data_IF_759619735543
#
_entry.id   IF_759619735543
#
_cell.length_a   1.000
_cell.length_b   1.000
_cell.length_c   1.000
_cell.angle_alpha   90.00
_cell.angle_beta   90.00
_cell.angle_gamma   90.00
#
_symmetry.space_group_name_H-M   'P 1'
#
loop_
_entity.id
_entity.type
_entity.pdbx_description
1 polymer ?
#
# COMPACT_ATOMS: atom_id res chain seq x y z
N UNK A 1 -15.39 -3.57 18.59
CA UNK A 1 -16.13 -3.58 16.89
C UNK A 1 -15.69 -4.06 16.35
N UNK A 2 -16.08 -5.41 15.87
CA UNK A 2 -16.31 -5.97 14.15
C UNK A 2 -15.88 -4.81 13.04
N UNK A 3 -14.88 -5.30 12.27
CA UNK A 3 -14.86 -4.51 11.04
C UNK A 3 -16.08 -4.69 9.93
N UNK A 4 -15.99 -3.97 9.47
CA UNK A 4 -17.00 -4.11 8.48
C UNK A 4 -16.56 -4.95 7.30
N UNK A 5 -17.01 -5.90 6.77
CA UNK A 5 -16.32 -6.81 5.81
C UNK A 5 -15.83 -6.24 4.37
N UNK A 6 -16.59 -4.95 3.98
CA UNK A 6 -15.90 -3.90 3.37
C UNK A 6 -14.66 -3.16 3.78
N UNK A 7 -14.45 -3.20 4.95
CA UNK A 7 -13.11 -2.63 5.60
C UNK A 7 -12.13 -3.71 5.91
N UNK A 8 -12.65 -4.85 6.35
CA UNK A 8 -11.63 -6.27 6.17
C UNK A 8 -10.98 -6.39 4.41
N UNK A 9 -11.88 -6.18 3.73
CA UNK A 9 -11.60 -6.34 2.41
C UNK A 9 -10.27 -5.42 1.73
N UNK A 10 -10.84 -4.52 2.04
CA UNK A 10 -9.79 -2.94 1.92
C UNK A 10 -8.12 -3.21 2.56
N UNK A 11 -8.57 -3.76 4.14
CA UNK A 11 -7.34 -3.84 4.38
C UNK A 11 -6.46 -5.17 3.82
N UNK A 12 -7.07 -6.25 3.53
CA UNK A 12 -6.22 -7.48 2.85
C UNK A 12 -5.49 -7.24 1.52
N UNK A 13 -6.67 -6.26 0.20
CA UNK A 13 -6.48 -5.88 -0.29
C UNK A 13 -4.98 -4.84 -0.22
N UNK A 14 -4.97 -3.57 0.84
CA UNK A 14 -3.68 -3.43 0.48
C UNK A 14 -2.45 -4.07 1.08
N UNK A 15 -2.88 -4.90 2.13
CA UNK A 15 -1.61 -5.84 2.45
C UNK A 15 -1.36 -6.74 1.13
N UNK A 16 -1.80 -7.10 0.54
CA UNK A 16 -1.19 -8.35 -1.15
C UNK A 16 -1.09 -7.33 -1.79
N UNK A 17 -1.48 -6.09 -2.27
CA UNK A 17 -0.67 -5.08 -3.16
C UNK A 17 0.59 -4.36 -2.61
N UNK A 18 1.03 -4.61 -1.47
CA UNK A 18 2.00 -4.24 -0.66
C UNK A 18 3.29 -5.59 -1.10
N UNK A 19 2.66 -7.06 -0.92
CA UNK A 19 3.32 -7.82 -0.83
C UNK A 19 4.01 -8.03 -2.10
N UNK A 20 3.20 -7.29 -3.55
CA UNK A 20 3.87 -7.63 -5.15
C UNK A 20 4.66 -6.62 -5.11
N UNK A 21 5.09 -5.50 -3.99
CA UNK A 21 6.41 -4.57 -4.27
C UNK A 21 7.82 -5.61 -4.38
N UNK A 22 8.38 -5.20 -5.23
CA UNK A 22 9.63 -6.50 -5.41
C UNK A 22 10.78 -5.59 -4.28
N UNK A 23 11.92 -6.92 -4.00
CA UNK A 23 12.87 -6.64 -3.07
C UNK A 23 13.75 -4.98 -3.60
N UNK A 24 14.50 -4.39 -3.13
CA UNK A 24 15.18 -3.05 -3.51
C UNK A 24 13.86 -2.03 -4.46
N UNK A 25 12.90 -2.39 -4.15
CA UNK A 25 12.17 -1.57 -4.88
C UNK A 25 11.45 -0.63 -3.93
N UNK A 26 10.79 0.74 -4.12
CA UNK A 26 9.70 1.47 -3.21
C UNK A 26 8.57 2.00 -3.97
N UNK A 27 7.10 2.20 -3.23
CA UNK A 27 6.21 2.75 -4.00
C UNK A 27 5.79 3.92 -3.04
N UNK A 28 4.78 4.66 -3.19
CA UNK A 28 3.89 5.17 -2.85
C UNK A 28 2.76 5.08 -2.12
N UNK A 29 1.78 5.65 -0.99
CA UNK A 29 0.60 5.41 -0.49
C UNK A 29 -0.73 5.69 -1.72
N UNK A 30 0.09 6.74 -2.32
CA UNK A 30 -1.17 7.45 -3.54
C UNK A 30 -1.70 6.27 -4.81
N UNK A 31 0.22 5.62 -5.02
CA UNK A 31 -0.13 4.38 -6.38
C UNK A 31 -0.90 3.37 -5.66
N UNK A 32 -0.63 2.76 -4.51
CA UNK A 32 -1.36 1.68 -4.01
C UNK A 32 -2.54 1.78 -3.78
N UNK A 33 -3.54 2.66 -3.61
CA UNK A 33 -4.81 3.73 -3.53
C UNK A 33 -5.40 3.15 -4.88
N UNK A 34 -4.64 4.08 -5.50
CA UNK A 34 -4.67 4.16 -7.64
C UNK A 34 -4.55 2.67 -7.90
N UNK A 35 -3.76 1.88 -7.88
CA UNK A 35 -3.60 0.24 -8.42
C UNK A 35 -5.22 -0.50 -7.90
N UNK A 36 -5.46 -0.28 -6.72
CA UNK A 36 -6.73 -0.76 -5.65
C UNK A 36 -8.02 -0.62 -6.48
N UNK A 37 -8.17 0.94 -6.49
CA UNK A 37 -9.00 1.80 -7.17
C UNK A 37 -9.35 1.17 -8.79
N UNK A 38 -8.49 0.40 -9.00
CA UNK A 38 -8.75 0.26 -10.55
C UNK A 38 -8.77 -1.62 -10.49
N UNK A 39 -8.84 -2.26 -9.48
CA UNK A 39 -9.21 -3.70 -9.52
C UNK A 39 -10.64 -3.93 -9.76
N UNK A 40 -11.25 -5.13 -10.71
CA UNK A 40 -12.45 -5.36 -11.01
C UNK A 40 -13.02 -5.80 -10.32
N UNK A 41 -12.66 -6.46 -9.00
CA UNK A 41 -13.44 -6.78 -7.62
C UNK A 41 -13.52 -5.88 -6.60
N UNK A 42 -13.11 -4.50 -6.77
CA UNK A 42 -13.13 -3.65 -5.96
C UNK A 42 -14.88 -3.18 -5.38
N UNK A 43 -14.77 -3.38 -4.21
CA UNK A 43 -16.67 -3.84 -3.93
C UNK A 43 -17.26 -2.01 -4.51
N UNK A 44 -17.96 -2.31 -5.35
CA UNK A 44 -18.31 -1.19 -5.65
C UNK A 44 -19.29 -0.40 -4.80
N UNK A 45 -19.37 -1.16 -3.55
CA UNK A 45 -20.51 -0.24 -2.28
C UNK A 45 -20.00 0.48 -1.73
N UNK A 46 -18.38 0.60 -1.99
CA UNK A 46 -17.65 1.87 -0.92
C UNK A 46 -17.96 3.06 -1.75
N UNK A 47 -18.72 3.35 -2.66
CA UNK A 47 -19.23 4.06 -3.24
C UNK A 47 -20.38 4.91 -2.54
N UNK A 48 -21.17 4.12 -1.72
CA UNK A 48 -22.62 4.41 -0.98
C UNK A 48 -22.67 4.02 -0.02
N UNK A 49 -21.77 3.10 0.99
CA UNK A 49 -22.27 2.60 2.12
C UNK A 49 -20.71 3.31 3.42
N UNK A 50 -20.82 4.20 3.39
CA UNK A 50 -19.91 4.65 4.57
C UNK A 50 -20.31 5.00 5.62
N UNK A 51 -20.05 4.55 7.13
CA UNK A 51 -21.06 5.04 8.41
C UNK A 51 -21.04 6.59 8.24
N UNK A 52 -22.41 7.09 8.74
CA UNK A 52 -22.54 8.78 8.67
C UNK A 52 -21.50 9.38 9.51
N UNK A 53 -20.34 8.79 9.78
CA UNK A 53 -18.87 9.49 10.76
C UNK A 53 -17.82 9.47 9.08
N UNK A 54 -18.31 9.23 8.64
CA UNK A 54 -17.05 9.26 6.87
C UNK A 54 -18.03 9.94 6.06
N UNK A 55 -19.02 9.91 5.90
CA UNK A 55 -20.00 10.67 4.98
C UNK A 55 -19.68 11.46 4.66
N UNK A 56 -19.08 12.54 5.02
CA UNK A 56 -18.54 14.04 4.99
C UNK A 56 -16.84 14.20 4.85
N UNK A 57 -16.32 13.06 4.71
CA UNK A 57 -14.97 12.97 3.80
C UNK A 57 -15.42 12.58 2.51
N UNK A 58 -15.85 11.40 2.37
CA UNK A 58 -16.58 10.92 0.85
C UNK A 58 -17.00 12.04 -0.01
N UNK A 59 -17.91 13.06 0.56
CA UNK A 59 -18.49 13.82 -0.52
C UNK A 59 -17.60 15.26 -1.09
N UNK A 60 -16.60 15.78 -0.37
CA UNK A 60 -15.89 16.79 -0.17
C UNK A 60 -14.52 16.61 -1.28
N UNK A 61 -14.31 15.16 -1.16
CA UNK A 61 -12.75 14.88 -1.36
C UNK A 61 -12.43 14.04 -2.48
N UNK A 62 -13.13 13.23 -2.56
CA UNK A 62 -13.21 12.20 -3.52
C UNK A 62 -12.43 10.91 -3.49
N UNK A 63 -12.91 9.70 -4.65
CA UNK A 63 -12.00 8.31 -4.10
C UNK A 63 -10.71 8.40 -4.09
N UNK A 64 -10.03 9.16 -4.82
CA UNK A 64 -8.69 9.33 -4.98
C UNK A 64 -8.30 9.48 -3.66
N UNK A 65 -8.25 10.31 -3.00
CA UNK A 65 -7.91 10.86 -1.74
C UNK A 65 -8.22 10.26 -0.56
N UNK A 66 -9.60 9.55 -0.59
CA UNK A 66 -9.73 8.50 0.67
C UNK A 66 -8.84 7.32 0.44
N UNK A 67 -8.34 7.11 -0.25
CA UNK A 67 -7.31 5.86 -0.10
C UNK A 67 -5.98 6.02 0.31
N UNK A 68 -5.27 7.10 0.03
CA UNK A 68 -4.22 7.74 0.21
C UNK A 68 -3.83 7.41 1.88
N UNK A 69 -4.81 7.93 2.70
CA UNK A 69 -5.16 8.46 4.29
C UNK A 69 -5.38 6.92 4.92
N UNK A 70 -5.98 6.01 4.21
CA UNK A 70 -6.71 4.65 4.33
C UNK A 70 -5.15 3.63 4.07
N UNK A 71 -4.93 3.49 3.32
CA UNK A 71 -3.69 3.00 3.09
C UNK A 71 -2.48 3.01 4.44
N UNK A 72 -2.26 4.53 4.60
CA UNK A 72 -1.65 4.84 5.44
C UNK A 72 -1.63 4.08 7.11
N UNK A 73 -3.13 4.34 7.30
CA UNK A 73 -4.10 3.61 8.75
C UNK A 73 -3.64 2.19 8.79
N UNK A 74 -3.79 1.63 7.52
CA UNK A 74 -4.09 0.09 7.56
C UNK A 74 -2.51 -0.26 7.95
N UNK A 75 -1.25 0.23 7.43
CA UNK A 75 -0.05 -0.35 7.10
C UNK A 75 0.47 -0.07 8.88
N UNK A 76 0.14 1.37 9.65
CA UNK A 76 -0.31 1.97 11.31
C UNK A 76 -0.60 1.04 12.14
N UNK A 77 -1.80 -0.09 11.72
CA UNK A 77 -2.01 -0.70 12.63
C UNK A 77 -1.83 -2.64 12.18
N UNK A 78 -0.93 -2.80 11.28
CA UNK A 78 -0.51 -4.20 10.98
C UNK A 78 0.12 -4.48 12.16
N UNK A 79 -0.68 -5.74 12.72
CA UNK A 79 -0.06 -6.66 14.13
C UNK A 79 1.64 -6.84 13.96
N UNK A 80 2.03 -6.83 14.82
CA UNK A 80 3.39 -7.33 15.34
C UNK A 80 3.37 -8.79 15.65
N UNK A 81 3.75 -9.26 14.52
CA UNK A 81 3.95 -11.10 14.90
C UNK A 81 3.87 -11.43 16.48
N UNK A 82 2.95 -11.82 16.93
CA UNK A 82 2.38 -12.10 18.14
C UNK A 82 2.01 -13.90 17.99
N UNK A 83 3.38 -14.50 18.92
CA UNK A 83 3.19 -15.94 19.10
C UNK A 83 1.71 -16.73 18.92
N UNK A 84 0.90 -16.00 19.99
CA UNK A 84 -0.56 -16.31 20.28
C UNK A 84 -1.51 -16.18 19.19
N UNK A 85 -1.12 -15.37 18.02
CA UNK A 85 -2.73 -15.22 17.36
C UNK A 85 -2.00 -14.96 15.99
N UNK A 86 -2.13 -16.17 15.30
CA UNK A 86 -1.51 -16.45 13.92
C UNK A 86 -2.16 -15.25 12.82
N UNK A 87 -2.11 -14.50 12.79
CA UNK A 87 -2.99 -13.33 11.89
C UNK A 87 -2.07 -13.72 10.58
N UNK A 88 -2.70 -13.67 9.67
CA UNK A 88 -2.52 -13.39 8.13
C UNK A 88 -1.46 -12.92 7.86
N UNK A 89 -1.79 -11.52 8.41
CA UNK A 89 -0.67 -10.52 7.19
C UNK A 89 -0.49 -9.69 8.59
N UNK A 90 0.82 -9.40 9.07
CA UNK A 90 1.62 -9.10 10.16
C UNK A 90 3.33 -7.83 9.76
N UNK A 91 3.63 -7.59 10.54
CA UNK A 91 4.96 -7.11 10.43
C UNK A 91 5.80 -7.41 9.57
N UNK A 92 6.48 -8.61 9.93
CA UNK A 92 7.24 -9.90 8.78
C UNK A 92 6.99 -10.11 7.50
N UNK A 93 5.26 -10.46 7.12
CA UNK A 93 5.35 -10.79 5.83
C UNK A 93 4.74 -9.76 4.73
N UNK A 94 4.24 -8.45 5.25
CA UNK A 94 3.82 -7.37 4.59
C UNK A 94 5.25 -6.47 4.81
N UNK A 95 5.88 -5.90 3.45
CA UNK A 95 6.54 -4.94 3.55
C UNK A 95 6.26 -4.05 3.34
N UNK A 96 5.86 -3.35 4.71
CA UNK A 96 5.70 -1.98 5.04
C UNK A 96 7.15 -0.88 4.48
N UNK A 97 7.78 -1.47 4.45
CA UNK A 97 8.95 -0.40 4.60
C UNK A 97 9.04 -0.13 3.38
N UNK A 98 8.65 -0.34 2.02
CA UNK A 98 8.83 0.00 0.73
C UNK A 98 7.53 0.79 0.77
N UNK A 99 6.73 1.44 1.03
CA UNK A 99 5.70 2.50 0.99
C UNK A 99 6.15 3.28 1.80
N UNK A 100 6.61 4.58 0.34
CA UNK A 100 6.71 6.25 1.54
C UNK A 100 6.06 6.94 0.80
N UNK A 101 6.03 8.37 0.83
CA UNK A 101 5.39 9.23 0.49
C UNK A 101 5.88 9.24 -0.92
N UNK A 102 4.66 10.20 -1.82
CA UNK A 102 4.80 10.41 -3.05
C UNK A 102 6.05 11.35 -3.41
N UNK A 103 6.41 12.41 -2.70
CA UNK A 103 7.54 12.71 -2.99
C UNK A 103 9.30 12.12 -2.71
N UNK A 104 8.83 10.79 -2.27
CA UNK A 104 10.52 10.17 -2.13
C UNK A 104 10.92 10.64 -0.70
N UNK A 105 9.82 11.18 0.16
CA UNK A 105 10.21 11.22 2.08
C UNK A 105 9.77 10.21 2.57
N UNK A 106 10.50 9.71 3.76
CA UNK A 106 10.14 8.41 4.46
C UNK A 106 9.39 9.40 5.22
N UNK A 107 8.01 8.99 5.56
CA UNK A 107 7.48 9.95 6.93
C UNK A 107 7.76 9.80 8.15
N UNK A 108 7.53 10.40 9.24
CA UNK A 108 8.09 10.36 10.66
C UNK A 108 6.78 9.58 11.45
N UNK A 109 6.93 8.28 10.95
CA UNK A 109 5.73 7.48 12.20
C UNK A 109 6.77 7.27 13.68
N UNK A 110 6.27 8.48 14.27
CA UNK A 110 6.76 8.41 15.81
C UNK A 110 8.05 8.59 16.27
N UNK A 111 8.63 8.46 17.36
CA UNK A 111 10.13 8.59 17.68
C UNK A 111 11.03 7.05 16.49
N UNK A 112 12.10 7.68 16.02
CA UNK A 112 12.60 6.69 15.43
C UNK A 112 12.10 6.00 14.36
N UNK A 113 10.86 6.49 14.14
CA UNK A 113 10.03 5.39 12.96
C UNK A 113 10.69 5.47 11.19
N UNK A 114 11.25 7.50 11.62
CA UNK A 114 11.72 7.36 9.93
C UNK A 114 13.05 6.52 9.81
N UNK A 115 14.10 6.41 10.80
CA UNK A 115 15.64 5.79 10.61
C UNK A 115 15.29 4.57 10.93
N UNK A 116 14.41 3.68 11.50
CA UNK A 116 13.99 2.37 11.30
C UNK A 116 13.81 1.90 10.33
N UNK A 117 12.58 2.59 9.55
CA UNK A 117 12.26 2.29 8.04
C UNK A 117 13.63 2.70 6.97
N UNK A 118 14.04 3.28 7.04
CA UNK A 118 15.64 3.40 6.39
C UNK A 118 16.82 2.29 6.56
N UNK A 119 16.71 2.62 7.85
CA UNK A 119 17.51 1.06 7.76
C UNK A 119 17.39 -0.53 6.97
N UNK A 120 15.97 -0.41 7.21
CA UNK A 120 14.89 -1.04 6.79
C UNK A 120 15.53 -1.27 5.05
N UNK A 121 15.37 -0.27 4.55
CA UNK A 121 14.93 0.22 3.11
C UNK A 121 16.47 -0.42 2.64
N UNK A 122 17.51 0.03 3.58
CA UNK A 122 18.93 -0.07 3.10
C UNK A 122 19.11 -1.42 2.98
N UNK A 123 18.86 -1.98 4.06
CA UNK A 123 19.16 -3.49 4.08
C UNK A 123 19.11 -4.09 2.87
N UNK A 124 17.82 -3.73 2.11
CA UNK A 124 17.18 -4.09 0.51
C UNK A 124 18.18 -3.28 -0.31
N UNK A 125 18.97 -2.73 -0.26
CA UNK A 125 19.85 -2.05 -0.92
C UNK A 125 19.27 -0.94 -1.65
N UNK A 126 18.00 0.40 -1.11
CA UNK A 126 17.53 0.88 -1.51
C UNK A 126 18.37 2.20 -0.79
N UNK A 127 19.21 3.18 -1.84
CA UNK A 127 20.07 4.19 -1.62
C UNK A 127 19.03 5.20 -0.93
N UNK A 128 19.13 5.67 0.73
CA UNK A 128 18.51 6.58 1.39
C UNK A 128 19.07 7.83 1.51
N UNK A 129 18.79 8.87 0.63
CA UNK A 129 19.61 10.22 1.39
C UNK A 129 18.99 11.01 2.17
N UNK A 130 19.26 11.97 2.49
CA UNK A 130 18.75 13.28 3.07
C UNK A 130 18.73 14.94 3.01
N UNK A 131 17.38 14.96 3.28
CA UNK A 131 17.19 16.23 2.24
C UNK A 131 17.54 17.51 3.20
N UNK A 132 17.51 19.14 2.30
CA UNK A 132 17.99 19.96 3.10
C UNK A 132 17.61 20.36 4.39
N UNK A 133 16.34 19.79 4.90
CA UNK A 133 16.20 20.12 6.33
C UNK A 133 15.95 18.77 7.36
N UNK A 134 16.88 18.03 6.66
CA UNK A 134 17.46 16.63 7.53
C UNK A 134 15.65 15.47 7.11
N UNK A 135 15.58 15.56 6.43
CA UNK A 135 14.35 14.39 6.11
C UNK A 135 15.05 13.29 5.54
N UNK A 136 14.90 12.30 5.29
CA UNK A 136 15.15 11.06 5.32
C UNK A 136 14.59 10.97 3.72
N UNK A 137 15.17 11.02 2.60
CA UNK A 137 14.61 10.46 1.30
C UNK A 137 15.42 9.59 0.22
N UNK A 138 14.31 9.23 -0.51
CA UNK A 138 14.37 7.91 -2.11
C UNK A 138 14.66 8.72 -3.16
N UNK A 139 15.28 7.99 -3.98
CA UNK A 139 15.12 8.66 -5.24
C UNK A 139 13.84 7.90 -6.10
N UNK A 140 12.37 8.08 -5.87
CA UNK A 140 12.11 7.46 -6.80
C UNK A 140 11.89 7.26 -8.08
N UNK A 141 13.22 8.13 -9.43
CA UNK A 141 13.67 7.29 -10.45
C UNK A 141 14.19 5.94 -10.45
N UNK A 142 14.71 5.78 -9.90
CA UNK A 142 16.05 4.80 -9.44
C UNK A 142 15.22 3.66 -8.63
N UNK A 143 14.64 3.96 -7.56
CA UNK A 143 13.72 3.17 -6.61
C UNK A 143 12.15 2.41 -6.86
N UNK A 144 11.38 3.38 -7.49
CA UNK A 144 10.19 3.00 -8.02
C UNK A 144 9.86 2.17 -8.52
N UNK A 145 8.84 1.85 -7.96
CA UNK A 145 8.16 0.88 -8.59
C UNK A 145 6.39 1.42 -8.69
N UNK A 146 5.89 1.62 -9.53
CA UNK A 146 4.49 2.54 -10.27
C UNK A 146 4.34 1.53 -11.64
N UNK A 147 3.40 0.24 -11.71
CA UNK A 147 3.11 -0.30 -12.73
C UNK A 147 1.60 0.14 -12.81
N UNK A 148 1.09 -0.11 -13.93
CA UNK A 148 -0.43 0.41 -14.35
C UNK A 148 -1.57 -0.90 -13.50
N UNK A 149 -1.05 -2.10 -13.31
CA UNK A 149 -1.60 -2.51 -13.05
C UNK A 149 -1.21 -3.65 -11.98
N UNK A 150 -1.54 -4.62 -10.89
CA UNK A 150 -0.83 -5.38 -10.10
C UNK A 150 0.06 -6.41 -11.11
N UNK A 151 0.68 -7.01 -10.68
CA UNK A 151 1.41 -8.05 -11.60
C UNK A 151 0.57 -9.65 -11.39
N UNK A 152 -0.41 -9.68 -9.96
CA UNK A 152 -1.38 -10.80 -9.84
C UNK A 152 -2.27 -10.70 -10.75
N UNK A 153 -2.70 -9.47 -11.18
CA UNK A 153 -4.08 -9.03 -12.26
C UNK A 153 -3.28 -9.26 -14.02
N UNK A 154 -2.40 -9.07 -13.87
CA UNK A 154 -1.87 -9.21 -15.17
C UNK A 154 -1.69 -10.64 -15.58
N UNK A 155 -1.27 -11.50 -14.62
CA UNK A 155 -1.14 -12.79 -14.81
C UNK A 155 -2.48 -13.71 -15.21
N UNK A 156 -3.48 -13.07 -14.26
CA UNK A 156 -4.96 -13.76 -14.72
C UNK A 156 -5.36 -13.61 -15.68
N UNK A 157 -5.75 -11.97 -16.51
CA UNK A 157 -5.96 -12.11 -17.48
C UNK A 157 -5.39 -12.40 -18.61
N UNK A 158 -3.77 -12.87 -18.57
CA UNK A 158 -3.22 -12.95 -20.09
C UNK A 158 -3.61 -14.86 -20.55
N UNK A 159 -4.18 -15.59 -19.38
CA UNK A 159 -4.50 -17.16 -20.04
C UNK A 159 -5.59 -17.30 -20.59
N UNK A 160 -6.00 -16.42 -21.17
CA UNK A 160 -7.05 -16.06 -22.37
C UNK A 160 -7.20 -15.87 -23.91
N UNK A 161 -6.26 -16.33 -24.16
CA UNK A 161 -5.76 -15.53 -25.73
C UNK A 161 -5.03 -16.24 -26.15
N UNK A 162 -5.29 -18.01 -26.25
CA UNK A 162 -4.38 -18.91 -26.77
C UNK A 162 -5.00 -20.23 -27.40
N UNK A 163 -5.80 -20.09 -28.45
CA UNK A 163 -6.17 -20.59 -29.12
C UNK A 163 -6.56 -20.14 -30.54
N UNK A 164 -5.64 -19.65 -31.36
CA UNK A 164 -5.97 -19.64 -32.57
C UNK A 164 -5.93 -20.80 -33.44
N UNK A 165 -7.12 -20.83 -34.50
CA UNK A 165 -6.95 -21.70 -35.56
C UNK A 165 -6.16 -23.49 -35.88
N UNK A 166 -6.94 -23.87 -36.26
CA UNK A 166 -6.90 -25.52 -37.00
C UNK A 166 -7.79 -25.75 -38.14
#
# INVERSE_FOLDING_TARGET
MARSDEAEWWFNAVYEAVQEIPHGKVTSYGHIARLLGRRADYPLGLKRSVPGEWCIILVLVGPAEMGNRQVGICLKHLPTFSVDVNHHFHGDNVPWQRVINAKGVISQRGPGGASRQAAALRREGVHVGTGTLGELTVDLATFGWFPSRLPSEVAEGDSSDSEQDG
#
